data_IF_105389810509
#
_entry.id   IF_105389810509
#
_cell.length_a   1.000
_cell.length_b   1.000
_cell.length_c   1.000
_cell.angle_alpha   90.00
_cell.angle_beta   90.00
_cell.angle_gamma   90.00
#
_symmetry.space_group_name_H-M   'P 1'
#
loop_
_entity.id
_entity.type
_entity.pdbx_description
1 polymer ?
#
# COMPACT_ATOMS: atom_id res chain seq x y z
N UNK A 1 17.26 -17.46 -6.20
CA UNK A 1 17.00 -16.06 -5.28
C UNK A 1 18.17 -15.00 -6.36
N UNK A 2 19.42 -15.42 -6.93
CA UNK A 2 19.58 -15.02 -7.97
C UNK A 2 19.35 -14.42 -8.82
N UNK A 3 18.40 -15.36 -9.39
CA UNK A 3 17.92 -14.89 -10.93
C UNK A 3 16.79 -13.90 -10.44
N UNK A 4 15.74 -14.01 -9.34
CA UNK A 4 14.62 -13.02 -9.01
C UNK A 4 15.34 -11.47 -8.98
N UNK A 5 16.79 -10.78 -8.34
CA UNK A 5 17.29 -9.69 -8.88
C UNK A 5 17.64 -9.19 -9.81
N UNK A 6 18.04 -10.30 -10.76
CA UNK A 6 18.87 -10.41 -11.85
C UNK A 6 17.04 -9.27 -12.80
N UNK A 7 15.73 -10.13 -12.39
CA UNK A 7 14.51 -9.51 -13.28
C UNK A 7 14.33 -8.29 -12.74
N UNK A 8 14.66 -7.80 -11.37
CA UNK A 8 14.32 -6.68 -10.53
C UNK A 8 14.56 -5.84 -11.24
N UNK A 9 16.40 -5.50 -10.86
CA UNK A 9 16.74 -4.50 -11.84
C UNK A 9 17.11 -4.66 -13.08
N UNK A 10 16.52 -5.47 -14.25
CA UNK A 10 16.39 -5.69 -15.63
C UNK A 10 14.88 -4.72 -15.53
N UNK A 11 14.06 -4.67 -14.76
CA UNK A 11 12.14 -3.83 -15.16
C UNK A 11 12.47 -2.80 -14.65
N UNK A 12 13.40 -2.24 -13.31
CA UNK A 12 13.97 -0.69 -13.39
C UNK A 12 15.17 0.07 -14.25
N UNK A 13 15.51 -0.91 -15.68
CA UNK A 13 15.11 0.34 -16.75
C UNK A 13 16.65 0.99 -16.29
N UNK A 14 17.67 -0.06 -15.25
CA UNK A 14 18.99 0.33 -15.20
C UNK A 14 19.88 -0.43 -16.44
N UNK A 15 20.09 0.28 -17.26
CA UNK A 15 21.30 -0.27 -18.29
C UNK A 15 22.40 0.27 -17.53
N UNK A 16 23.12 -1.10 -17.27
CA UNK A 16 24.47 -0.65 -16.53
C UNK A 16 25.35 -0.31 -17.93
N UNK A 17 25.18 0.79 -17.92
CA UNK A 17 26.51 1.91 -18.82
C UNK A 17 27.36 2.10 -18.43
N UNK A 18 28.67 2.07 -18.55
CA UNK A 18 29.94 1.90 -18.39
C UNK A 18 30.56 3.36 -17.68
N UNK A 19 29.60 4.11 -16.95
CA UNK A 19 29.97 5.05 -16.37
C UNK A 19 29.98 4.43 -14.31
N UNK A 20 31.43 3.96 -13.82
CA UNK A 20 31.34 3.09 -12.84
C UNK A 20 31.26 3.58 -11.47
N UNK A 21 29.77 3.80 -11.42
CA UNK A 21 29.01 3.31 -10.14
C UNK A 21 28.88 2.19 -9.82
N UNK A 22 29.88 2.02 -9.12
CA UNK A 22 29.89 1.07 -8.13
C UNK A 22 28.30 0.63 -7.73
N UNK A 23 27.36 -0.56 -8.38
CA UNK A 23 26.46 -0.98 -7.27
C UNK A 23 26.50 -1.45 -6.14
N UNK A 24 27.19 -1.70 -5.55
CA UNK A 24 27.49 -2.31 -4.30
C UNK A 24 27.04 -0.87 -3.42
N UNK A 25 27.62 0.45 -3.97
CA UNK A 25 27.07 1.08 -2.88
C UNK A 25 25.76 1.45 -2.91
N UNK A 26 24.78 1.24 -3.76
CA UNK A 26 23.91 1.79 -4.63
C UNK A 26 22.48 0.80 -3.67
N UNK A 27 23.10 -0.90 -3.67
CA UNK A 27 22.29 -1.74 -3.35
C UNK A 27 22.30 -1.91 -1.17
N UNK A 28 23.64 -1.04 -1.12
CA UNK A 28 24.10 -0.30 0.23
C UNK A 28 22.91 0.24 1.37
N UNK A 29 22.20 0.98 0.17
CA UNK A 29 21.29 2.37 0.84
C UNK A 29 19.86 1.91 0.64
N UNK A 30 19.78 0.17 -0.10
CA UNK A 30 18.39 -0.34 -0.48
C UNK A 30 17.83 -0.92 1.31
N UNK A 31 16.32 -0.93 1.04
CA UNK A 31 15.78 -1.36 2.38
C UNK A 31 14.61 -2.35 1.13
N UNK A 32 15.14 -3.37 0.42
CA UNK A 32 13.82 -4.59 0.21
C UNK A 32 13.20 -5.41 1.01
N UNK A 33 12.12 -5.48 0.83
CA UNK A 33 11.28 -6.31 1.63
C UNK A 33 10.53 -6.97 0.71
N UNK A 34 10.51 -8.44 1.34
CA UNK A 34 9.28 -9.33 0.81
C UNK A 34 8.23 -9.92 1.66
N UNK A 35 6.58 -9.84 1.30
CA UNK A 35 5.67 -10.19 2.19
C UNK A 35 4.64 -11.15 1.52
N UNK A 36 4.10 -11.97 2.53
CA UNK A 36 3.09 -12.83 2.51
C UNK A 36 2.19 -12.71 2.88
N UNK A 37 0.94 -12.63 2.18
CA UNK A 37 -0.46 -12.19 2.96
C UNK A 37 -1.58 -13.24 2.41
N UNK A 38 -2.50 -13.28 3.54
CA UNK A 38 -3.81 -13.82 3.28
C UNK A 38 -4.82 -12.92 3.65
N UNK A 39 -6.05 -12.71 3.09
CA UNK A 39 -7.38 -11.92 3.41
C UNK A 39 -8.39 -12.91 2.66
N UNK A 40 -9.28 -12.74 3.93
CA UNK A 40 -10.33 -13.40 3.31
C UNK A 40 -11.48 -12.71 2.03
N UNK A 41 -11.18 -11.25 2.85
CA UNK A 41 -11.64 -9.97 1.52
C UNK A 41 -10.79 -8.93 1.32
N UNK A 42 -10.02 -9.14 0.46
CA UNK A 42 -9.18 -7.48 0.01
C UNK A 42 -10.23 -6.55 -0.44
N UNK A 43 -9.42 -5.76 0.12
CA UNK A 43 -10.78 -4.13 0.07
C UNK A 43 -9.95 -3.33 -0.24
N UNK A 44 -10.24 -2.68 -1.75
CA UNK A 44 -9.29 -1.48 -1.85
C UNK A 44 -10.27 0.37 -1.97
N UNK A 45 -9.79 0.67 -0.81
CA UNK A 45 -10.83 1.99 -0.48
C UNK A 45 -12.16 1.87 -0.12
N UNK A 46 -12.39 0.82 0.90
CA UNK A 46 -13.50 0.07 1.89
C UNK A 46 -14.55 -0.71 0.30
N UNK A 47 -13.77 -0.89 -0.78
CA UNK A 47 -14.71 -1.86 -1.99
C UNK A 47 -14.16 -3.18 -1.83
N UNK A 48 -15.00 -4.22 -1.60
CA UNK A 48 -14.06 -5.57 -2.12
C UNK A 48 -13.46 -5.75 -3.18
N UNK A 49 -12.48 -6.26 -3.65
CA UNK A 49 -11.95 -6.18 -4.77
C UNK A 49 -11.56 -7.98 -4.97
N UNK A 50 -11.68 -8.77 -4.10
CA UNK A 50 -11.27 -10.32 -4.31
C UNK A 50 -11.64 -10.79 -2.90
N UNK A 51 -12.04 -12.18 -2.53
CA UNK A 51 -12.29 -13.12 -1.60
C UNK A 51 -11.63 -14.04 -1.73
N UNK A 52 -11.06 -14.15 -0.34
CA UNK A 52 -10.06 -15.60 0.10
C UNK A 52 -8.74 -15.11 -0.93
N UNK A 53 -7.91 -14.11 -0.72
CA UNK A 53 -6.79 -13.79 -1.59
C UNK A 53 -5.45 -14.14 -0.91
N UNK A 54 -4.56 -14.69 -1.47
CA UNK A 54 -3.32 -14.91 -1.47
C UNK A 54 -2.59 -14.05 -2.04
N UNK A 55 -1.77 -12.84 -1.22
CA UNK A 55 -0.30 -11.53 -1.40
C UNK A 55 0.48 -11.86 -1.60
N UNK A 56 1.56 -12.33 -2.50
CA UNK A 56 3.47 -12.05 -2.26
C UNK A 56 3.57 -10.51 -2.84
N UNK A 57 3.96 -10.07 -2.06
CA UNK A 57 4.66 -8.57 -2.11
C UNK A 57 6.12 -8.87 -2.01
N UNK A 58 6.67 -7.91 -3.37
CA UNK A 58 7.86 -7.40 -2.86
C UNK A 58 7.69 -5.38 -3.30
N UNK A 59 8.40 -4.84 -1.94
CA UNK A 59 8.72 -3.63 -2.31
C UNK A 59 10.36 -3.43 -1.81
N UNK A 60 10.38 -2.58 -2.56
CA UNK A 60 12.13 -1.68 -2.46
C UNK A 60 11.91 0.52 -1.97
N UNK A 61 12.33 -0.01 -0.93
CA UNK A 61 13.10 1.52 -0.75
C UNK A 61 13.96 2.23 -1.16
N UNK A 62 14.15 3.13 -1.57
CA UNK A 62 15.54 3.95 -2.40
C UNK A 62 15.19 5.62 -0.93
N UNK A 63 16.47 5.41 -0.31
CA UNK A 63 16.06 6.74 0.60
C UNK A 63 16.74 7.66 -0.49
N UNK A 64 16.29 9.12 -0.55
CA UNK A 64 16.71 10.60 -1.04
C UNK A 64 16.83 11.21 -0.41
N UNK A 65 17.78 12.61 -0.72
CA UNK A 65 18.09 13.62 0.26
C UNK A 65 16.66 14.22 0.61
N UNK A 66 16.13 13.83 1.73
CA UNK A 66 14.84 14.84 2.27
C UNK A 66 13.61 14.06 1.91
N UNK A 67 13.63 12.88 0.91
CA UNK A 67 12.45 11.86 0.30
C UNK A 67 12.86 11.00 0.37
N UNK A 68 11.88 9.69 0.35
CA UNK A 68 11.65 8.46 0.06
C UNK A 68 11.19 8.16 -1.38
N UNK A 69 11.87 7.29 -2.25
CA UNK A 69 10.87 6.70 -3.26
C UNK A 69 10.67 4.96 -3.09
N UNK A 70 9.57 4.58 -3.47
CA UNK A 70 9.64 3.92 -2.78
C UNK A 70 8.65 2.98 -4.84
N UNK A 71 8.81 1.28 -4.71
CA UNK A 71 9.03 0.40 -5.76
C UNK A 71 8.38 -0.80 -5.23
N UNK A 72 7.38 -0.84 -5.37
CA UNK A 72 6.05 -2.38 -5.38
C UNK A 72 5.76 -3.06 -6.62
N UNK A 73 5.97 -4.53 -5.91
CA UNK A 73 4.88 -4.98 -6.74
C UNK A 73 4.22 -6.39 -6.28
N UNK A 74 2.98 -6.53 -6.29
CA UNK A 74 2.06 -7.48 -5.56
C UNK A 74 1.29 -8.43 -6.68
N UNK A 75 1.51 -9.31 -6.43
CA UNK A 75 0.61 -10.79 -7.11
C UNK A 75 -0.04 -11.28 -5.90
N UNK A 76 -1.65 -10.70 -6.40
CA UNK A 76 -2.70 -11.51 -5.96
C UNK A 76 -3.22 -12.97 -6.58
N UNK A 77 -3.07 -14.08 -5.94
CA UNK A 77 -4.16 -15.65 -6.43
C UNK A 77 -5.01 -15.48 -5.42
N UNK A 78 -6.36 -15.29 -6.18
CA UNK A 78 -7.79 -15.51 -5.53
C UNK A 78 -8.73 -15.67 -6.64
N UNK A 79 -9.55 -16.42 -6.63
CA UNK A 79 -10.69 -16.89 -7.25
C UNK A 79 -10.26 -17.13 -8.89
N UNK A 80 -8.84 -18.15 -8.70
CA UNK A 80 -8.78 -18.82 -9.88
C UNK A 80 -8.22 -17.41 -10.21
N UNK A 81 -8.07 -16.37 -10.27
CA UNK A 81 -7.08 -15.57 -11.22
C UNK A 81 -6.32 -15.02 -10.68
N UNK A 82 -4.98 -14.36 -11.59
CA UNK A 82 -3.93 -13.70 -10.90
C UNK A 82 -3.58 -12.58 -11.58
N UNK A 83 -3.80 -11.40 -10.32
CA UNK A 83 -3.45 -10.47 -10.34
C UNK A 83 -1.83 -9.88 -9.61
N UNK A 84 -1.66 -8.79 -11.13
CA UNK A 84 -0.32 -8.06 -10.96
C UNK A 84 -0.75 -6.48 -10.63
N UNK A 85 -0.16 -5.91 -9.53
CA UNK A 85 -0.12 -4.94 -9.18
C UNK A 85 0.98 -4.07 -8.81
N UNK A 86 1.57 -3.34 -10.10
CA UNK A 86 2.90 -2.41 -9.76
C UNK A 86 2.48 -0.97 -9.23
N UNK A 87 3.65 -0.51 -8.26
CA UNK A 87 3.46 0.49 -7.62
C UNK A 87 5.05 1.73 -7.44
N UNK A 88 4.61 3.20 -7.66
CA UNK A 88 5.64 3.36 -7.58
C UNK A 88 5.48 5.18 -6.38
N UNK A 89 6.11 4.91 -5.58
CA UNK A 89 5.77 6.17 -5.02
C UNK A 89 6.91 6.84 -4.52
N UNK A 90 6.74 8.48 -4.12
CA UNK A 90 7.34 9.51 -3.54
C UNK A 90 6.82 10.10 -2.84
N UNK A 91 7.52 10.23 -1.48
CA UNK A 91 7.10 10.89 -0.22
C UNK A 91 8.10 11.82 0.61
N UNK A 92 8.00 12.81 0.88
CA UNK A 92 8.57 13.95 1.42
C UNK A 92 7.64 14.33 2.37
N UNK A 93 8.51 15.07 3.51
CA UNK A 93 8.31 16.16 4.39
C UNK A 93 7.89 17.45 3.59
N UNK A 94 6.65 18.33 4.08
CA UNK A 94 6.45 19.20 3.05
C UNK A 94 5.92 20.20 4.14
N UNK A 95 6.16 21.59 4.20
CA UNK A 95 5.65 22.71 5.20
C UNK A 95 4.57 23.03 4.35
N UNK A 96 3.31 23.38 5.17
CA UNK A 96 2.34 24.18 4.77
C UNK A 96 1.57 24.89 5.98
N UNK A 97 1.45 26.14 5.96
CA UNK A 97 0.87 26.86 6.74
C UNK A 97 1.65 26.81 7.89
N UNK A 98 3.11 26.47 8.22
CA UNK A 98 4.16 26.30 9.32
C UNK A 98 3.45 25.16 10.13
N UNK A 99 3.11 23.98 9.12
CA UNK A 99 2.60 22.82 10.11
C UNK A 99 3.80 21.75 9.06
N UNK A 100 4.79 21.02 9.39
CA UNK A 100 4.77 19.47 8.83
C UNK A 100 4.28 18.97 8.31
N UNK A 101 3.95 18.48 7.54
CA UNK A 101 2.88 16.94 6.80
C UNK A 101 3.83 16.40 6.01
N UNK A 102 3.66 15.09 6.06
CA UNK A 102 3.91 13.99 5.25
C UNK A 102 3.19 14.30 3.78
N UNK A 103 4.18 14.59 2.66
CA UNK A 103 3.34 13.94 1.15
C UNK A 103 3.67 13.00 0.65
N UNK A 104 2.58 11.95 0.31
CA UNK A 104 3.16 11.01 -0.74
C UNK A 104 2.73 11.16 -1.92
N UNK A 105 3.31 10.97 -3.03
CA UNK A 105 2.38 10.81 -4.97
C UNK A 105 2.70 9.46 -5.28
N UNK A 106 1.60 8.73 -5.21
CA UNK A 106 2.00 7.42 -5.94
C UNK A 106 1.24 7.41 -7.31
N UNK A 107 1.56 6.65 -8.04
CA UNK A 107 1.43 6.05 -9.23
C UNK A 107 1.10 4.28 -9.34
N UNK A 108 0.09 3.73 -9.57
CA UNK A 108 -0.35 2.24 -9.58
C UNK A 108 -0.84 1.59 -10.79
N UNK A 109 -0.69 0.95 -11.48
CA UNK A 109 -0.99 -0.11 -12.37
C UNK A 109 -1.46 -1.49 -11.91
N UNK A 110 -2.73 -2.19 -12.51
CA UNK A 110 -3.41 -2.93 -11.59
C UNK A 110 -3.00 -4.26 -13.44
N UNK A 111 -3.10 -4.70 -13.31
CA UNK A 111 -3.03 -5.94 -14.64
C UNK A 111 -3.85 -7.33 -13.71
N UNK A 112 -5.12 -7.63 -14.77
CA UNK A 112 -6.24 -8.32 -14.25
C UNK A 112 -6.62 -9.17 -15.02
N UNK A 113 -7.50 -10.55 -15.14
CA UNK A 113 -8.44 -10.67 -15.75
C UNK A 113 -9.46 -10.16 -16.26
N UNK A 114 -9.59 -9.25 -15.35
CA UNK A 114 -11.05 -8.48 -15.73
C UNK A 114 -10.90 -6.82 -16.21
N UNK A 115 -9.74 -6.57 -16.51
CA UNK A 115 -9.23 -4.97 -17.16
C UNK A 115 -7.92 -4.74 -16.27
N UNK A 116 -7.19 -4.12 -16.90
CA UNK A 116 -6.17 -3.48 -16.67
C UNK A 116 -6.60 -1.59 -16.21
N UNK A 117 -5.93 -1.20 -15.21
CA UNK A 117 -6.20 0.23 -14.53
C UNK A 117 -4.92 0.81 -14.09
N UNK A 118 -4.59 1.70 -14.38
CA UNK A 118 -3.87 2.91 -13.76
C UNK A 118 -4.40 3.88 -12.88
N UNK A 119 -3.61 4.22 -12.20
CA UNK A 119 -4.16 5.25 -11.04
C UNK A 119 -3.22 6.31 -10.77
N UNK A 120 -3.11 7.23 -10.40
CA UNK A 120 -2.42 8.13 -9.52
C UNK A 120 -2.87 8.88 -8.42
N UNK A 121 -2.19 9.35 -7.64
CA UNK A 121 -2.51 9.81 -6.25
C UNK A 121 -1.26 10.78 -5.81
N UNK A 122 -2.52 11.70 -4.84
CA UNK A 122 -1.64 12.25 -4.06
C UNK A 122 -1.88 12.59 -2.50
N UNK A 123 -1.36 11.86 -1.41
CA UNK A 123 -1.82 11.73 -0.18
C UNK A 123 -1.08 13.23 0.79
N UNK A 124 -2.16 13.55 1.60
CA UNK A 124 -1.26 14.42 2.43
C UNK A 124 -1.21 13.71 4.29
N UNK A 125 -0.29 13.64 5.19
CA UNK A 125 -0.46 13.23 6.40
C UNK A 125 -0.45 14.20 7.22
N UNK A 126 -1.31 14.75 8.36
CA UNK A 126 -0.62 15.38 9.45
C UNK A 126 -0.77 14.59 10.99
N UNK A 127 0.49 14.65 11.34
CA UNK A 127 0.59 14.23 12.73
C UNK A 127 0.00 14.66 13.64
N UNK A 128 -1.28 14.13 14.19
CA UNK A 128 -1.53 15.12 15.64
C UNK A 128 -1.80 13.95 16.67
N UNK A 129 -1.74 14.83 18.18
CA UNK A 129 -1.50 13.90 19.25
C UNK A 129 -2.86 13.17 19.83
N UNK A 130 -4.04 13.65 19.05
CA UNK A 130 -5.04 12.77 19.14
C UNK A 130 -5.05 11.55 18.09
N UNK A 131 -4.45 11.55 16.59
CA UNK A 131 -4.70 10.87 15.62
C UNK A 131 -4.15 11.55 14.50
N UNK A 132 -3.54 10.80 13.77
CA UNK A 132 -3.06 11.10 12.59
C UNK A 132 -3.91 11.00 11.43
N UNK A 133 -3.87 12.39 10.94
CA UNK A 133 -5.36 12.28 10.03
C UNK A 133 -4.62 12.28 8.27
N UNK A 134 -5.07 11.43 7.62
CA UNK A 134 -4.64 11.45 5.92
C UNK A 134 -5.59 11.36 4.98
N UNK A 135 -5.30 12.49 3.94
CA UNK A 135 -6.14 12.72 2.97
C UNK A 135 -5.71 12.32 1.76
N UNK A 136 -6.38 11.86 0.75
CA UNK A 136 -5.69 11.17 -0.53
C UNK A 136 -6.86 11.72 -1.74
N UNK A 137 -6.31 12.39 -2.67
CA UNK A 137 -7.17 12.34 -3.66
C UNK A 137 -6.60 11.54 -4.74
N UNK A 138 -7.18 10.88 -5.58
CA UNK A 138 -6.61 9.98 -6.29
C UNK A 138 -8.11 9.84 -7.81
N UNK A 139 -7.23 9.71 -9.05
CA UNK A 139 -7.56 9.31 -10.01
C UNK A 139 -7.22 7.86 -10.64
N UNK A 140 -8.29 7.27 -11.31
CA UNK A 140 -8.19 6.70 -12.74
C UNK A 140 -7.61 7.21 -13.78
N UNK A 141 -6.46 6.77 -14.39
CA UNK A 141 -6.34 6.70 -15.60
C UNK A 141 -6.93 6.27 -17.02
N UNK A 142 -7.76 6.82 -17.90
CA UNK A 142 -8.41 6.27 -19.16
C UNK A 142 -9.53 7.15 -19.07
N UNK A 143 -9.76 6.61 -20.21
CA UNK A 143 -11.03 7.70 -20.93
C UNK A 143 -12.59 7.64 -20.07
N UNK A 144 -12.76 7.13 -19.11
CA UNK A 144 -13.63 6.85 -18.46
C UNK A 144 -13.16 6.93 -16.65
N UNK A 145 -12.00 6.92 -16.76
CA UNK A 145 -11.49 6.54 -15.41
C UNK A 145 -12.39 7.91 -14.15
N UNK A 146 -12.47 6.74 -13.05
CA UNK A 146 -13.05 7.89 -11.73
C UNK A 146 -12.23 8.62 -11.00
N UNK A 147 -12.56 9.32 -10.86
CA UNK A 147 -11.70 9.91 -9.13
C UNK A 147 -12.59 10.26 -7.80
N UNK A 148 -11.57 10.87 -6.93
CA UNK A 148 -12.59 10.48 -5.49
C UNK A 148 -11.27 11.32 -4.49
N UNK A 149 -11.75 11.31 -3.10
CA UNK A 149 -11.09 11.52 -1.90
C UNK A 149 -11.37 10.64 -0.97
N UNK A 150 -10.11 10.29 -0.39
CA UNK A 150 -10.41 9.25 0.68
C UNK A 150 -9.75 10.50 2.07
N UNK A 151 -10.37 9.95 3.04
CA UNK A 151 -10.14 10.91 4.23
C UNK A 151 -9.70 9.76 5.72
N UNK A 152 -8.78 9.37 5.90
CA UNK A 152 -8.27 8.45 6.99
C UNK A 152 -7.58 9.36 8.39
N UNK A 153 -8.37 8.46 9.45
CA UNK A 153 -7.98 9.18 11.45
C UNK A 153 -7.48 7.56 11.38
N UNK A 154 -6.69 7.46 11.49
CA UNK A 154 -5.62 6.49 12.60
C UNK A 154 -5.21 6.56 13.92
N UNK A 155 -4.61 6.14 14.78
CA UNK A 155 -4.24 6.17 16.04
C UNK A 155 -2.87 5.04 16.50
N UNK A 156 -1.68 4.94 16.33
CA UNK A 156 -0.95 3.93 17.49
C UNK A 156 -1.06 3.98 18.71
N UNK A 157 -1.77 3.17 19.18
CA UNK A 157 -1.82 2.55 20.50
C UNK A 157 -0.46 1.81 20.97
N UNK A 158 -0.23 2.28 22.63
CA UNK A 158 0.30 1.15 23.11
C UNK A 158 -0.36 0.05 23.29
N UNK A 159 0.92 -1.04 23.25
CA UNK A 159 0.14 -2.66 23.49
C UNK A 159 1.30 -2.96 25.13
N UNK A 160 0.69 -3.65 25.88
CA UNK A 160 1.44 -4.26 26.65
C UNK A 160 2.24 -5.05 25.96
N UNK A 161 1.93 -5.50 25.13
CA UNK A 161 3.26 -6.77 24.97
C UNK A 161 4.33 -6.33 24.03
N UNK A 162 5.86 -6.56 24.42
CA UNK A 162 6.60 -6.14 24.05
C UNK A 162 7.03 -6.21 21.76
N UNK A 163 7.15 -5.05 21.02
CA UNK A 163 7.03 -5.38 19.97
C UNK A 163 6.01 -5.43 19.23
N UNK A 164 4.83 -5.03 20.26
CA UNK A 164 3.51 -5.21 19.28
C UNK A 164 2.75 -3.91 19.05
N UNK A 165 2.63 -3.37 18.16
CA UNK A 165 1.88 -2.07 17.80
C UNK A 165 0.24 -2.26 17.07
N UNK A 166 -0.59 -1.67 17.94
CA UNK A 166 -1.91 -1.73 17.48
C UNK A 166 -2.42 -0.52 17.02
N UNK A 167 -3.24 -0.61 15.49
CA UNK A 167 -3.16 0.86 15.19
C UNK A 167 -5.16 1.29 14.82
N UNK A 168 -5.56 1.49 15.83
CA UNK A 168 -7.70 1.56 14.77
C UNK A 168 -7.35 2.57 14.00
N UNK A 169 -8.03 2.43 12.74
CA UNK A 169 -8.41 3.41 12.04
C UNK A 169 -9.91 3.34 11.88
N UNK A 170 -10.36 4.57 10.85
CA UNK A 170 -11.17 4.67 10.34
C UNK A 170 -11.06 5.84 8.78
N UNK A 171 -11.50 5.11 7.84
CA UNK A 171 -11.55 5.39 6.28
C UNK A 171 -13.08 6.09 6.18
N UNK A 172 -13.05 7.10 5.47
CA UNK A 172 -14.17 7.39 4.61
C UNK A 172 -13.65 8.27 2.82
N UNK A 173 -13.91 7.33 1.81
CA UNK A 173 -13.84 7.72 0.85
C UNK A 173 -15.19 8.05 0.41
N UNK A 174 -14.76 9.09 -0.45
CA UNK A 174 -15.76 10.18 -1.50
C UNK A 174 -15.42 9.90 -2.95
N UNK A 175 -16.28 9.02 -3.87
CA UNK A 175 -15.75 9.17 -5.07
C UNK A 175 -16.85 9.16 -6.09
N UNK A 176 -16.67 9.30 -7.69
CA UNK A 176 -17.49 10.00 -8.38
C UNK A 176 -18.41 8.38 -8.59
N UNK A 177 -18.27 7.40 -8.26
CA UNK A 177 -18.87 6.28 -8.46
C UNK A 177 -19.56 5.52 -7.59
N UNK A 178 -18.85 5.31 -6.37
CA UNK A 178 -18.94 5.18 -5.30
C UNK A 178 -18.74 5.56 -3.52
N UNK A 179 -19.54 5.94 -2.56
CA UNK A 179 -19.04 5.96 -1.82
C UNK A 179 -18.93 4.72 -0.80
N UNK A 180 -17.60 4.78 0.59
CA UNK A 180 -17.42 3.51 1.07
C UNK A 180 -16.70 4.11 2.49
N UNK A 181 -17.21 3.99 3.73
CA UNK A 181 -16.73 3.75 4.89
C UNK A 181 -15.54 2.06 5.88
N UNK A 182 -15.08 2.57 5.54
CA UNK A 182 -14.04 1.43 6.38
C UNK A 182 -13.61 1.74 7.62
N UNK A 183 -13.81 0.65 9.07
CA UNK A 183 -13.40 0.95 10.34
C UNK A 183 -12.48 -0.22 10.83
N UNK A 184 -11.51 -0.13 11.31
CA UNK A 184 -10.84 -1.19 11.89
C UNK A 184 -9.84 -1.41 12.89
N UNK A 185 -9.27 -2.31 12.74
CA UNK A 185 -7.86 -2.12 13.57
C UNK A 185 -6.48 -3.74 12.89
N UNK A 186 -5.52 -2.56 12.78
CA UNK A 186 -4.14 -3.26 12.40
C UNK A 186 -3.14 -3.45 14.26
N UNK A 187 -2.90 -4.52 13.28
CA UNK A 187 -1.86 -5.10 14.69
C UNK A 187 -0.56 -5.26 14.24
N UNK A 188 0.75 -5.15 14.38
CA UNK A 188 1.86 -5.58 13.72
C UNK A 188 3.36 -5.68 15.24
N UNK A 189 3.06 -6.78 15.20
CA UNK A 189 4.41 -7.57 15.69
C UNK A 189 5.45 -8.08 14.89
N UNK A 190 6.92 -7.43 15.08
CA UNK A 190 8.21 -7.00 15.12
C UNK A 190 8.68 -8.21 15.88
N UNK A 191 9.57 -9.02 14.91
CA UNK A 191 10.38 -10.73 15.81
C UNK A 191 11.82 -10.28 16.20
N UNK A 192 11.70 -9.25 15.30
CA UNK A 192 13.18 -8.57 14.95
C UNK A 192 13.57 -9.33 14.05
N UNK A 193 15.13 -8.84 13.72
CA UNK A 193 16.01 -9.63 12.53
C UNK A 193 15.08 -9.27 11.31
N UNK A 194 14.87 -8.29 10.86
CA UNK A 194 14.15 -8.00 10.04
C UNK A 194 12.92 -8.95 9.54
N UNK A 195 12.07 -9.55 10.53
CA UNK A 195 11.05 -10.19 10.37
C UNK A 195 9.86 -9.83 10.78
N UNK A 196 8.18 -9.46 10.65
CA UNK A 196 7.19 -9.07 11.02
C UNK A 196 6.06 -9.91 10.71
N UNK A 197 5.00 -9.42 11.86
CA UNK A 197 3.87 -10.25 11.18
C UNK A 197 3.18 -8.96 11.39
N UNK A 198 1.99 -8.79 10.55
CA UNK A 198 0.15 -7.99 10.71
C UNK A 198 -0.60 -9.24 10.54
N UNK A 199 -1.39 -8.37 11.42
CA UNK A 199 -3.10 -8.95 11.13
C UNK A 199 -3.79 -7.40 11.09
N UNK A 200 -5.22 -7.59 10.01
CA UNK A 200 -6.05 -6.58 9.90
C UNK A 200 -7.51 -7.52 10.09
N UNK A 201 -8.37 -6.21 10.97
CA UNK A 201 -9.31 -6.63 10.87
C UNK A 201 -10.33 -5.54 10.65
N UNK A 202 -11.63 -5.40 9.46
CA UNK A 202 -11.76 -4.10 9.40
C UNK A 202 -13.71 -4.64 9.34
N UNK A 203 -14.37 -4.02 9.09
CA UNK A 203 -15.41 -3.79 8.47
C UNK A 203 -15.82 -2.64 7.86
N UNK A 204 -16.21 -3.27 6.52
CA UNK A 204 -16.50 -2.16 5.42
C UNK A 204 -17.97 -2.12 4.49
N UNK A 205 -18.34 -0.79 4.68
CA UNK A 205 -19.76 -0.46 4.15
C UNK A 205 -19.63 0.58 2.89
N UNK A 206 -20.14 0.15 1.90
CA UNK A 206 -20.27 0.70 0.60
C UNK A 206 -21.88 0.88 -0.03
N UNK A 207 -21.79 2.02 -1.05
CA UNK A 207 -22.53 2.27 -2.09
C UNK A 207 -22.89 1.54 -3.20
N UNK A 208 -22.06 0.78 -3.64
CA UNK A 208 -21.89 0.70 -5.40
C UNK A 208 -23.27 -0.33 -5.41
N UNK A 209 -24.03 -0.15 -6.37
CA UNK A 209 -24.82 -1.11 -6.99
C UNK A 209 -24.07 -1.84 -7.81
N UNK A 210 -24.11 -3.19 -8.05
CA UNK A 210 -24.10 -4.34 -9.00
C UNK A 210 -23.11 -5.57 -8.23
N UNK A 211 -22.88 -6.15 -9.49
CA UNK A 211 -22.08 -7.94 -9.05
C UNK A 211 -21.23 -7.44 -8.00
N UNK A 212 -20.31 -6.39 -7.81
CA UNK A 212 -19.06 -6.65 -6.80
C UNK A 212 -19.65 -5.16 -5.48
N UNK A 213 -20.35 -5.66 -5.33
CA UNK A 213 -21.40 -4.70 -4.40
C UNK A 213 -21.32 -5.93 -3.20
N UNK A 214 -20.50 -5.84 -2.30
CA UNK A 214 -20.52 -6.76 -1.10
C UNK A 214 -20.89 -5.61 -0.17
N UNK A 215 -21.93 -5.25 -0.01
CA UNK A 215 -22.85 -4.19 0.83
C UNK A 215 -22.66 -3.57 2.18
N UNK A 216 -21.82 -4.74 2.71
CA UNK A 216 -21.58 -4.63 4.20
C UNK A 216 -20.74 -5.76 4.33
N UNK A 217 -19.18 -6.05 4.77
CA UNK A 217 -18.57 -7.03 5.41
C UNK A 217 -17.29 -7.05 6.11
N UNK A 218 -17.03 -8.49 6.91
CA UNK A 218 -16.19 -7.93 8.15
C UNK A 218 -14.40 -8.68 6.97
N UNK A 219 -13.20 -7.93 6.61
CA UNK A 219 -12.04 -8.34 6.26
C UNK A 219 -11.34 -8.75 7.29
N UNK A 220 -10.42 -9.85 7.17
CA UNK A 220 -9.89 -10.19 7.63
C UNK A 220 -8.27 -10.84 6.98
N UNK A 221 -7.27 -9.71 7.38
CA UNK A 221 -6.36 -10.62 7.03
C UNK A 221 -4.64 -10.32 8.02
N UNK A 222 -3.91 -11.44 7.19
CA UNK A 222 -2.94 -11.64 7.94
C UNK A 222 -1.79 -11.64 7.07
N UNK A 223 -0.60 -11.30 7.60
CA UNK A 223 0.82 -11.32 6.76
C UNK A 223 2.14 -11.76 7.38
N UNK A 224 3.14 -12.24 6.88
CA UNK A 224 4.50 -12.16 6.86
C UNK A 224 5.35 -11.29 6.05
N UNK A 225 6.21 -10.61 6.51
CA UNK A 225 7.05 -9.54 6.08
C UNK A 225 8.65 -9.77 6.80
N UNK A 226 9.81 -9.75 5.36
CA UNK A 226 11.07 -9.92 6.07
C UNK A 226 11.60 -8.87 4.78
N UNK A 227 12.43 -7.79 5.82
CA UNK A 227 13.21 -6.68 5.23
C UNK A 227 14.52 -6.93 5.48
N UNK A 228 15.59 -7.30 4.52
CA UNK A 228 16.79 -7.48 4.54
C UNK A 228 17.71 -6.32 5.32
#
# INVERSE_FOLDING_TARGET
>A
MKTLFCSIATMLGITFGNAGVTVTNLLGDLSPELGVSYSNLSTTRGLATREDSLAYSALVEVPLEGANLSLGIDLHDGDGDLEKDWSVAYARPVEIFGQSLGAKAHFSRVDSSFGDWEEVGLALTYAHDLADVTATVWRELGSDGSYGVEVMLSRGVASPVENLSLTPFVAVNVGEDYNAVEAGVSADYDFGNGFSASAKVSYNDNDVDGAHALDHDWSVGVGVNYKF
#
